data_IF_845061667558
#
_entry.id   IF_845061667558
#
_cell.length_a   1.000
_cell.length_b   1.000
_cell.length_c   1.000
_cell.angle_alpha   90.00
_cell.angle_beta   90.00
_cell.angle_gamma   90.00
#
_symmetry.space_group_name_H-M   'P 1'
#
loop_
_entity.id
_entity.type
_entity.pdbx_description
1 polymer ?
#
# COMPACT_ATOMS: atom_id res chain seq x y z
N UNK A 1 -11.93 0.33 19.61
CA UNK A 1 -11.31 -0.26 18.08
C UNK A 1 -12.06 0.78 17.52
N UNK A 2 -12.04 2.00 16.84
CA UNK A 2 -13.11 2.53 16.03
C UNK A 2 -13.57 1.81 14.65
N UNK A 3 -12.61 1.09 14.26
CA UNK A 3 -13.01 0.22 13.02
C UNK A 3 -14.09 -0.81 13.81
N UNK A 4 -14.19 -1.49 14.85
CA UNK A 4 -15.15 -2.56 15.24
C UNK A 4 -16.23 -2.35 15.91
N UNK A 5 -16.39 -1.01 16.14
CA UNK A 5 -17.16 0.05 17.51
C UNK A 5 -18.87 -0.21 16.36
N UNK A 6 -20.04 -1.05 17.20
CA UNK A 6 -21.07 -1.15 16.14
C UNK A 6 -21.86 0.20 16.01
N UNK A 7 -21.80 1.65 17.29
CA UNK A 7 -22.28 3.22 17.08
C UNK A 7 -22.02 3.38 15.76
N UNK A 8 -20.82 3.37 15.18
CA UNK A 8 -20.29 4.15 13.94
C UNK A 8 -20.79 3.56 13.01
N UNK A 9 -21.84 4.63 11.84
CA UNK A 9 -22.13 3.59 10.63
C UNK A 9 -20.67 3.50 9.65
N UNK A 10 -20.98 2.31 9.03
CA UNK A 10 -20.13 1.53 7.76
C UNK A 10 -19.32 2.51 6.94
N UNK A 11 -20.20 3.75 6.27
CA UNK A 11 -19.36 4.46 5.26
C UNK A 11 -18.61 5.82 6.28
N UNK A 12 -18.79 5.83 7.64
CA UNK A 12 -17.81 7.09 8.51
C UNK A 12 -16.59 5.96 8.87
N UNK A 13 -16.36 4.44 9.00
CA UNK A 13 -15.69 3.72 9.54
C UNK A 13 -14.58 3.48 7.96
N UNK A 14 -15.46 3.42 6.63
CA UNK A 14 -14.57 3.54 5.10
C UNK A 14 -13.91 5.00 5.48
N UNK A 15 -14.12 5.62 5.50
CA UNK A 15 -13.62 7.21 5.58
C UNK A 15 -12.58 7.56 6.12
N UNK A 16 -12.63 6.84 7.33
CA UNK A 16 -11.46 7.51 8.56
C UNK A 16 -10.18 5.86 7.71
N UNK A 17 -10.79 4.92 7.51
CA UNK A 17 -9.80 3.82 7.20
C UNK A 17 -9.18 3.99 5.92
N UNK A 18 -9.78 5.14 4.93
CA UNK A 18 -9.31 5.25 3.58
C UNK A 18 -8.16 6.70 3.68
N UNK A 19 -8.65 7.98 4.76
CA UNK A 19 -7.98 9.14 5.10
C UNK A 19 -6.41 8.32 6.25
N UNK A 20 -6.60 7.64 7.10
CA UNK A 20 -5.69 7.12 8.13
C UNK A 20 -4.92 6.25 7.43
N UNK A 21 -5.33 4.80 7.56
CA UNK A 21 -4.75 3.55 7.54
C UNK A 21 -4.18 3.23 6.32
N UNK A 22 -5.04 3.50 5.47
CA UNK A 22 -4.43 3.68 3.62
C UNK A 22 -3.86 4.61 3.42
N UNK A 23 -3.83 5.88 3.44
CA UNK A 23 -2.79 6.77 3.00
C UNK A 23 -1.82 6.79 3.62
N UNK A 24 -1.30 6.27 5.07
CA UNK A 24 -0.06 5.56 5.25
C UNK A 24 0.79 4.33 4.70
N UNK A 25 -0.84 3.85 4.34
CA UNK A 25 0.06 2.29 3.77
C UNK A 25 0.74 2.22 2.23
N UNK A 26 -0.11 3.48 1.61
CA UNK A 26 0.42 3.77 0.29
C UNK A 26 1.84 4.52 0.47
N UNK A 27 1.90 5.22 1.27
CA UNK A 27 3.21 6.12 1.23
C UNK A 27 3.96 5.43 1.82
N UNK A 28 4.21 4.09 2.60
CA UNK A 28 5.07 3.39 2.83
C UNK A 28 5.27 2.58 2.09
N UNK A 29 4.24 2.11 0.95
CA UNK A 29 4.87 0.96 0.23
C UNK A 29 5.29 1.75 -1.04
N UNK A 30 5.06 2.95 -1.00
CA UNK A 30 6.13 3.75 -2.63
C UNK A 30 7.38 3.31 -1.92
N UNK A 31 8.26 3.73 -0.90
CA UNK A 31 9.62 3.22 -0.42
C UNK A 31 9.97 1.87 -0.55
N UNK A 32 9.31 1.05 -0.64
CA UNK A 32 9.39 -0.33 -0.53
C UNK A 32 9.49 -1.38 -1.36
N UNK A 33 10.37 -2.20 -1.47
CA UNK A 33 11.18 -3.13 -2.02
C UNK A 33 9.53 -4.06 -1.95
N UNK A 34 9.18 -4.33 -3.83
CA UNK A 34 8.35 -4.78 -4.39
C UNK A 34 8.47 -6.24 -4.04
N UNK A 35 8.24 -7.08 -3.02
CA UNK A 35 8.31 -8.56 -3.07
C UNK A 35 6.35 -8.84 -3.08
N UNK A 36 6.43 -10.10 -3.65
CA UNK A 36 5.05 -10.56 -3.50
C UNK A 36 4.87 -11.07 -2.00
N UNK A 37 5.83 -11.29 -1.39
CA UNK A 37 4.94 -11.85 0.36
C UNK A 37 4.73 -10.23 0.99
N UNK A 38 5.70 -8.77 0.61
CA UNK A 38 5.30 -7.89 1.64
C UNK A 38 4.12 -7.03 0.71
N UNK A 39 3.56 -7.29 -0.72
CA UNK A 39 1.95 -7.25 -0.99
C UNK A 39 1.09 -8.30 -0.66
N UNK A 40 1.59 -9.21 -0.44
CA UNK A 40 0.28 -10.26 0.18
C UNK A 40 0.24 -10.23 1.40
N UNK A 41 1.08 -9.58 2.71
CA UNK A 41 1.00 -9.60 3.97
C UNK A 41 -0.28 -8.06 3.99
N UNK A 42 0.33 -6.83 2.72
CA UNK A 42 -0.40 -5.52 3.10
C UNK A 42 -1.97 -5.91 2.77
N UNK A 43 -2.18 -6.90 1.58
CA UNK A 43 -3.48 -7.35 1.26
C UNK A 43 -4.25 -7.73 2.44
N UNK A 44 -3.83 -9.16 3.32
CA UNK A 44 -4.17 -9.30 4.32
C UNK A 44 -4.59 -8.88 5.26
N UNK A 45 -3.34 -7.07 5.82
CA UNK A 45 -3.55 -6.53 6.31
C UNK A 45 -5.15 -5.75 5.86
N UNK A 46 -5.15 -5.66 5.02
CA UNK A 46 -6.20 -4.25 4.44
C UNK A 46 -7.62 -5.32 4.54
N UNK A 47 -7.61 -6.58 4.05
CA UNK A 47 -9.12 -7.67 4.02
C UNK A 47 -8.97 -7.26 5.94
N UNK A 48 -8.40 -8.09 6.55
CA UNK A 48 -8.63 -7.78 7.89
C UNK A 48 -9.22 -6.55 8.36
N UNK A 49 -8.86 -5.22 7.78
CA UNK A 49 -9.18 -4.13 8.57
C UNK A 49 -10.71 -4.44 8.17
N UNK A 50 -11.07 -4.24 6.88
CA UNK A 50 -12.46 -4.18 6.08
C UNK A 50 -13.23 -5.27 6.62
N UNK A 51 -13.50 -6.89 7.06
CA UNK A 51 -13.87 -7.75 8.03
C UNK A 51 -14.43 -6.67 9.22
N UNK A 52 -13.47 -6.28 9.63
CA UNK A 52 -13.52 -5.42 11.18
C UNK A 52 -14.90 -4.55 10.87
N UNK A 53 -14.51 -3.59 10.01
CA UNK A 53 -15.31 -2.30 9.52
C UNK A 53 -16.71 -2.85 9.30
N UNK A 54 -17.01 -4.22 8.53
CA UNK A 54 -18.23 -4.59 8.62
C UNK A 54 -18.52 -5.85 9.12
N UNK A 55 -17.97 -5.67 10.69
CA UNK A 55 -18.14 -6.87 11.41
C UNK A 55 -18.58 -8.36 11.20
N UNK A 56 -17.64 -9.01 10.26
CA UNK A 56 -17.46 -10.27 9.73
C UNK A 56 -16.79 -10.83 10.59
N UNK A 57 -17.46 -12.07 11.40
CA UNK A 57 -16.44 -12.89 11.65
C UNK A 57 -15.66 -13.45 11.24
N UNK A 58 -14.24 -13.92 11.29
CA UNK A 58 -13.24 -14.65 10.48
C UNK A 58 -14.19 -16.43 9.84
N UNK A 59 -14.39 -16.64 10.76
CA UNK A 59 -15.30 -18.03 10.49
C UNK A 59 -16.13 -18.33 9.27
N UNK A 60 -16.62 -16.57 9.23
CA UNK A 60 -17.57 -16.43 8.01
C UNK A 60 -16.65 -16.06 6.60
N UNK A 61 -16.59 -17.66 5.65
CA UNK A 61 -15.40 -17.39 4.55
C UNK A 61 -16.65 -16.75 3.36
N UNK A 62 -16.20 -15.75 3.54
CA UNK A 62 -16.43 -15.03 2.42
C UNK A 62 -15.54 -14.54 1.12
N UNK A 63 -15.96 -14.89 0.14
CA UNK A 63 -14.77 -14.48 -1.06
C UNK A 63 -14.28 -12.87 -0.80
N UNK A 64 -12.95 -12.93 -1.05
CA UNK A 64 -12.70 -11.09 -0.71
C UNK A 64 -13.27 -10.37 -1.84
N UNK A 65 -13.68 -10.19 -2.80
CA UNK A 65 -14.00 -10.01 -3.51
C UNK A 65 -15.38 -9.32 -3.60
N UNK A 66 -15.84 -10.26 -2.73
CA UNK A 66 -17.33 -9.53 -2.65
C UNK A 66 -16.75 -8.71 -1.26
N UNK A 67 -16.03 -8.73 -0.69
CA UNK A 67 -15.89 -7.76 0.60
C UNK A 67 -15.33 -6.77 -0.25
N UNK A 68 -14.26 -6.42 -1.30
CA UNK A 68 -13.97 -5.22 -1.82
C UNK A 68 -15.39 -5.10 -2.79
N UNK A 69 -16.12 -5.63 -3.40
CA UNK A 69 -17.29 -5.21 -3.96
C UNK A 69 -18.40 -4.44 -3.35
N UNK A 70 -18.54 -4.86 -1.83
CA UNK A 70 -19.17 -4.28 -0.53
C UNK A 70 -18.54 -2.96 -0.16
N UNK A 71 -17.25 -2.63 0.05
CA UNK A 71 -16.46 -1.70 0.26
C UNK A 71 -16.23 -0.58 -0.86
N UNK A 72 -16.61 -1.11 -1.85
CA UNK A 72 -16.75 -0.37 -3.30
C UNK A 72 -14.82 0.19 -3.06
N UNK A 73 -13.99 -0.31 -3.13
CA UNK A 73 -12.74 -0.71 -3.17
C UNK A 73 -12.21 -1.41 -4.09
N UNK A 74 -10.73 -1.26 -4.59
CA UNK A 74 -9.95 -2.37 -5.31
C UNK A 74 -9.22 -2.52 -4.73
N UNK A 75 -8.55 -4.09 -4.82
CA UNK A 75 -6.96 -4.57 -4.08
C UNK A 75 -6.04 -3.37 -3.70
N UNK A 76 -5.91 -3.48 -2.86
CA UNK A 76 -4.40 -2.42 -2.55
C UNK A 76 -3.41 -2.70 -3.09
N UNK A 77 -2.82 -4.13 -3.03
CA UNK A 77 -2.16 -3.95 -4.35
C UNK A 77 -2.06 -3.51 -6.14
N UNK A 78 -3.05 -3.14 -6.29
CA UNK A 78 -3.53 -2.66 -7.27
C UNK A 78 -3.05 -1.28 -7.62
N UNK A 79 -3.57 -0.86 -6.58
CA UNK A 79 -3.43 0.55 -6.08
C UNK A 79 -1.99 1.43 -5.81
N UNK A 80 -1.38 0.47 -5.40
CA UNK A 80 0.24 0.34 -5.27
C UNK A 80 0.98 0.23 -6.60
N UNK A 81 0.46 -0.48 -6.79
CA UNK A 81 1.03 -0.80 -8.27
C UNK A 81 1.03 0.38 -9.41
N UNK A 82 -0.21 1.10 -9.52
CA UNK A 82 -0.99 2.12 -10.46
C UNK A 82 -0.09 3.31 -9.80
N UNK A 83 0.03 3.84 -8.62
CA UNK A 83 0.66 5.03 -7.96
C UNK A 83 2.33 4.50 -8.48
N UNK A 84 2.93 3.25 -8.48
CA UNK A 84 4.89 3.26 -8.84
C UNK A 84 4.70 3.43 -10.07
N UNK A 85 4.01 3.12 -10.93
CA UNK A 85 3.95 3.35 -12.94
C UNK A 85 3.40 4.52 -12.65
N UNK A 86 2.21 5.14 -12.53
CA UNK A 86 2.61 6.64 -12.32
C UNK A 86 3.53 7.41 -11.73
N UNK A 87 4.47 6.98 -11.06
CA UNK A 87 5.34 7.36 -10.40
C UNK A 87 6.34 7.53 -11.33
N UNK A 88 7.21 6.28 -11.68
CA UNK A 88 7.57 6.39 -13.40
C UNK A 88 7.96 6.92 -14.25
N UNK A 89 6.20 6.50 -14.62
CA UNK A 89 5.84 7.59 -16.11
C UNK A 89 6.34 9.25 -15.19
N UNK A 90 5.44 9.71 -14.68
CA UNK A 90 6.12 11.07 -14.71
C UNK A 90 7.29 11.69 -14.37
N UNK A 91 8.68 10.94 -14.16
CA UNK A 91 9.60 10.51 -13.93
C UNK A 91 10.20 10.80 -15.40
N UNK A 92 9.92 9.80 -15.99
CA UNK A 92 10.35 9.43 -17.72
C UNK A 92 9.81 11.07 -18.39
N UNK A 93 8.68 11.26 -17.83
CA UNK A 93 8.06 12.50 -18.81
C UNK A 93 8.68 14.09 -18.47
N UNK A 94 10.11 13.95 -17.49
CA UNK A 94 11.14 14.63 -17.33
C UNK A 94 11.92 14.87 -18.42
N UNK A 95 12.37 16.42 -18.30
CA UNK A 95 13.66 16.45 -19.51
C UNK A 95 14.80 15.48 -19.08
N UNK A 96 15.83 15.07 -19.78
CA UNK A 96 16.73 14.51 -19.95
C UNK A 96 17.96 15.26 -18.49
N UNK A 97 18.02 16.82 -18.65
CA UNK A 97 18.70 17.02 -17.27
C UNK A 97 17.91 16.76 -15.99
N UNK A 98 16.92 16.53 -15.86
CA UNK A 98 16.50 16.53 -14.96
C UNK A 98 16.98 15.34 -13.74
N UNK A 99 17.68 15.26 -12.61
CA UNK A 99 17.86 14.73 -11.82
C UNK A 99 17.25 13.20 -10.87
N UNK A 100 16.07 13.56 -11.16
CA UNK A 100 14.99 12.53 -11.03
C UNK A 100 14.81 11.33 -12.66
N UNK A 101 14.62 12.00 -13.57
CA UNK A 101 14.93 11.22 -14.61
C UNK A 101 16.61 10.10 -14.56
N UNK A 102 17.38 11.11 -14.24
CA UNK A 102 19.03 10.84 -14.73
C UNK A 102 18.64 9.62 -13.39
N UNK A 103 18.61 9.75 -11.93
CA UNK A 103 18.48 8.78 -11.27
C UNK A 103 17.91 7.31 -11.17
N UNK A 104 16.66 8.00 -11.97
CA UNK A 104 15.50 6.72 -12.29
C UNK A 104 16.53 5.36 -13.69
N UNK A 105 17.23 6.08 -14.78
CA UNK A 105 17.97 5.20 -15.85
C UNK A 105 18.71 4.81 -14.98
N UNK A 106 19.88 6.07 -14.17
CA UNK A 106 21.29 5.21 -13.14
C UNK A 106 21.39 3.95 -13.19
N UNK A 107 22.52 3.36 -13.83
CA UNK A 107 22.81 1.53 -12.96
C UNK A 107 24.03 2.06 -12.62
N UNK A 108 24.09 2.16 -10.98
CA UNK A 108 25.69 2.25 -10.66
C UNK A 108 26.57 0.95 -10.62
N UNK A 109 27.14 0.90 -11.74
CA UNK A 109 28.25 0.00 -11.65
C UNK A 109 29.18 -0.05 -10.75
N UNK A 110 29.16 -1.14 -9.35
CA UNK A 110 29.97 -1.46 -8.21
C UNK A 110 29.32 -1.86 -7.42
N UNK A 111 29.53 -2.45 -6.64
CA UNK A 111 29.08 -3.45 -5.18
C UNK A 111 29.08 -2.12 -4.14
N UNK A 112 27.88 -1.87 -3.99
CA UNK A 112 27.46 -1.18 -2.67
C UNK A 112 28.35 -1.70 -1.52
N UNK A 113 29.26 -0.83 -0.84
CA UNK A 113 30.20 -1.09 0.12
C UNK A 113 29.30 -1.38 1.45
N UNK A 114 29.23 -2.74 2.10
CA UNK A 114 28.31 -3.08 3.17
C UNK A 114 29.20 -2.38 4.02
N UNK A 115 28.74 -1.76 4.62
CA UNK A 115 29.55 -0.66 6.14
C UNK A 115 28.30 -1.10 7.21
N UNK A 116 29.25 -2.31 8.48
CA UNK A 116 28.23 -2.01 9.41
C UNK A 116 28.60 -0.74 9.80
N UNK A 117 27.70 -0.08 10.84
CA UNK A 117 27.80 0.66 11.71
C UNK A 117 28.41 0.36 12.61
N UNK A 118 29.89 0.67 13.06
CA UNK A 118 30.57 0.78 14.09
C UNK A 118 29.72 0.51 15.62
N UNK A 119 29.74 -0.03 16.61
CA UNK A 119 29.04 -0.06 17.56
C UNK A 119 29.91 0.61 18.78
N UNK A 120 29.44 1.44 19.17
CA UNK A 120 30.34 2.50 20.53
C UNK A 120 29.72 1.65 21.41
#
# INVERSE_FOLDING_TARGET
DILASKEIRTTTKLRIFNSNVKSVLLCGSDTWRKTEVIQHKIQRFTNNCLRRIFNIRWIEKRRDEELWQRAGQKPVYEQIMRRKRSSIEQALRKPPSSLTRRALIWNPEGKRKRTRPRSS
#
